data_IF_424592435089
#
_entry.id   IF_424592435089
#
_cell.length_a   1.000
_cell.length_b   1.000
_cell.length_c   1.000
_cell.angle_alpha   90.00
_cell.angle_beta   90.00
_cell.angle_gamma   90.00
#
_symmetry.space_group_name_H-M   'P 1'
#
loop_
_entity.id
_entity.type
_entity.pdbx_description
1 polymer ?
#
# COMPACT_ATOMS: atom_id res chain seq x y z
N UNK A 1 6.51 65.75 18.44
CA UNK A 1 6.32 65.44 17.20
C UNK A 1 5.73 63.83 17.36
N UNK A 2 4.31 64.17 17.44
CA UNK A 2 3.10 62.72 17.51
C UNK A 2 2.60 61.99 16.39
N UNK A 3 3.14 61.18 15.74
CA UNK A 3 2.45 60.91 14.50
C UNK A 3 0.99 60.19 14.46
N UNK A 4 0.46 60.58 13.78
CA UNK A 4 -1.18 60.29 13.00
C UNK A 4 -1.24 58.53 13.00
N UNK A 5 -2.37 58.64 13.67
CA UNK A 5 -3.33 57.48 13.29
C UNK A 5 -3.75 57.52 12.14
N UNK A 6 -3.76 56.19 11.39
CA UNK A 6 -5.32 55.64 10.19
C UNK A 6 -5.97 54.92 10.65
N UNK A 7 -6.64 54.67 10.38
CA UNK A 7 -7.96 53.68 9.68
C UNK A 7 -8.13 52.41 10.34
N UNK A 8 -9.57 52.48 11.48
CA UNK A 8 -9.82 51.32 11.49
C UNK A 8 -11.12 51.14 10.71
N UNK A 9 -11.22 49.87 9.65
CA UNK A 9 -11.92 49.42 8.78
C UNK A 9 -12.03 47.64 8.97
N UNK A 10 -13.28 47.52 9.63
CA UNK A 10 -14.09 46.73 9.13
C UNK A 10 -13.47 45.57 9.29
N UNK A 11 -13.37 44.08 10.11
CA UNK A 11 -14.14 43.03 10.20
C UNK A 11 -14.09 41.68 9.59
N UNK A 12 -14.92 40.72 9.74
CA UNK A 12 -14.47 39.33 10.71
C UNK A 12 -13.38 38.30 10.24
N UNK A 13 -12.95 37.75 11.17
CA UNK A 13 -12.40 36.40 10.66
C UNK A 13 -13.36 35.30 10.38
N UNK A 14 -13.49 35.44 8.69
CA UNK A 14 -13.62 34.16 8.06
C UNK A 14 -13.07 33.35 7.65
N UNK A 15 -12.49 31.66 8.20
CA UNK A 15 -12.52 30.65 7.48
C UNK A 15 -11.44 30.70 6.40
N UNK A 16 -10.87 29.44 6.83
CA UNK A 16 -9.89 28.85 6.25
C UNK A 16 -8.17 29.36 5.67
N UNK A 17 -7.88 29.57 6.47
CA UNK A 17 -6.42 29.45 6.40
C UNK A 17 -5.12 29.15 7.51
N UNK A 18 -4.56 27.71 7.87
CA UNK A 18 -3.62 27.50 8.84
C UNK A 18 -2.44 26.97 7.75
N UNK A 19 -1.90 27.74 7.48
CA UNK A 19 -0.75 27.54 6.56
C UNK A 19 0.40 26.86 7.48
N UNK A 20 1.16 25.33 7.32
CA UNK A 20 2.79 25.13 8.05
C UNK A 20 2.93 25.25 9.08
N UNK A 21 2.85 23.71 9.87
CA UNK A 21 3.82 23.61 10.69
C UNK A 21 4.69 22.73 9.99
N UNK A 22 5.75 23.26 9.13
CA UNK A 22 6.91 22.11 9.27
C UNK A 22 7.83 21.80 10.72
N UNK A 23 7.39 20.94 11.51
CA UNK A 23 8.02 20.07 12.14
C UNK A 23 8.79 19.20 11.92
N UNK A 24 10.13 19.47 11.27
CA UNK A 24 11.20 18.58 10.81
C UNK A 24 11.84 17.97 12.10
N UNK A 25 10.52 16.99 12.71
CA UNK A 25 10.93 16.03 13.84
C UNK A 25 11.23 14.28 13.67
N UNK A 26 12.67 14.53 14.05
CA UNK A 26 13.19 12.64 13.53
C UNK A 26 13.55 12.20 12.59
N UNK A 27 14.59 12.66 11.85
CA UNK A 27 15.77 11.52 11.54
C UNK A 27 16.68 11.13 12.05
N UNK A 28 16.13 9.84 12.45
CA UNK A 28 16.86 9.10 13.21
C UNK A 28 16.23 7.88 13.72
N UNK A 29 14.73 7.75 14.24
CA UNK A 29 14.01 6.73 14.95
C UNK A 29 13.19 6.21 13.80
N UNK A 30 13.41 6.53 12.66
CA UNK A 30 11.73 6.47 11.83
C UNK A 30 11.90 4.89 10.87
N UNK A 31 13.09 4.57 10.83
CA UNK A 31 13.31 3.14 10.14
C UNK A 31 12.44 1.86 10.55
N UNK A 32 13.05 2.02 12.31
CA UNK A 32 12.23 0.90 12.87
C UNK A 32 10.31 0.60 12.15
N UNK A 33 9.87 2.17 12.60
CA UNK A 33 8.50 2.50 12.48
C UNK A 33 7.95 2.19 11.25
N UNK A 34 8.80 2.88 10.31
CA UNK A 34 8.39 2.74 8.75
C UNK A 34 8.05 1.39 8.24
N UNK A 35 9.23 0.17 8.85
CA UNK A 35 9.16 -1.50 8.30
C UNK A 35 7.59 -1.72 8.98
N UNK A 36 7.53 -1.85 9.95
CA UNK A 36 5.99 -2.24 10.89
C UNK A 36 4.90 -1.80 9.92
N UNK A 37 4.79 -0.38 10.02
CA UNK A 37 3.40 -0.07 8.96
C UNK A 37 3.64 -0.47 7.86
N UNK A 38 4.60 -0.74 7.18
CA UNK A 38 4.52 -1.08 5.72
C UNK A 38 4.14 -2.49 5.98
N UNK A 39 5.26 -3.36 6.74
CA UNK A 39 4.25 -4.87 6.94
C UNK A 39 3.09 -5.16 7.19
N UNK A 40 2.27 -4.28 8.01
CA UNK A 40 0.58 -4.07 8.34
C UNK A 40 0.28 -3.83 6.98
N UNK A 41 0.45 -2.88 6.16
CA UNK A 41 -0.07 -2.57 4.82
C UNK A 41 0.16 -4.13 4.00
N UNK A 42 1.39 -4.39 3.79
CA UNK A 42 1.57 -5.45 3.17
C UNK A 42 0.65 -6.91 3.26
N UNK A 43 0.07 -7.01 4.70
CA UNK A 43 -0.81 -7.90 5.06
C UNK A 43 -1.81 -7.58 4.85
N UNK A 44 -2.33 -6.18 5.22
CA UNK A 44 -3.54 -6.02 4.80
C UNK A 44 -4.10 -6.04 2.76
N UNK A 45 -2.87 -6.30 2.05
CA UNK A 45 -3.00 -6.01 0.75
C UNK A 45 -3.26 -7.36 0.14
N UNK A 46 -2.52 -8.45 1.21
CA UNK A 46 -2.18 -9.83 1.00
C UNK A 46 -4.25 -10.31 1.68
N UNK A 47 -4.75 -9.83 2.40
CA UNK A 47 -6.09 -10.74 2.90
C UNK A 47 -6.84 -9.96 1.84
N UNK A 48 -7.00 -8.74 1.64
CA UNK A 48 -7.48 -7.96 1.17
C UNK A 48 -7.82 -8.64 -0.83
N UNK A 49 -6.77 -9.06 -1.40
CA UNK A 49 -6.67 -9.98 -2.31
C UNK A 49 -7.01 -11.29 -2.21
N UNK A 50 -6.73 -11.77 -1.00
CA UNK A 50 -7.45 -13.29 -0.92
C UNK A 50 -9.19 -13.11 -0.44
N UNK A 51 -9.30 -12.16 0.33
CA UNK A 51 -11.03 -11.90 0.44
C UNK A 51 -11.42 -11.81 -0.74
N UNK A 52 -11.08 -10.45 -1.71
CA UNK A 52 -11.58 -10.75 -3.31
C UNK A 52 -11.85 -11.61 -3.91
N UNK A 53 -11.15 -12.93 -3.72
CA UNK A 53 -11.12 -13.71 -4.93
C UNK A 53 -11.90 -15.25 -4.30
N UNK A 54 -12.35 -14.50 -2.79
CA UNK A 54 -13.07 -15.82 -1.98
C UNK A 54 -15.05 -14.96 -2.33
N UNK A 55 -14.95 -13.95 -2.19
CA UNK A 55 -16.14 -13.47 -2.58
C UNK A 55 -16.79 -13.59 -3.84
N UNK A 56 -15.65 -14.38 -4.99
CA UNK A 56 -16.14 -14.06 -6.08
C UNK A 56 -15.38 -12.72 -7.38
N UNK A 57 -15.29 -12.00 -6.60
CA UNK A 57 -14.51 -11.00 -7.00
C UNK A 57 -13.42 -11.19 -8.50
N UNK A 58 -13.92 -11.49 -9.26
CA UNK A 58 -12.48 -11.86 -10.10
C UNK A 58 -12.71 -11.56 -11.41
N UNK A 59 -12.89 -9.75 -11.37
CA UNK A 59 -12.66 -9.54 -12.50
C UNK A 59 -11.32 -8.85 -12.62
N UNK A 60 -10.77 -8.70 -13.82
CA UNK A 60 -9.70 -8.09 -13.97
C UNK A 60 -9.05 -6.88 -13.46
N UNK A 61 -10.25 -5.81 -13.43
CA UNK A 61 -10.21 -4.37 -13.21
C UNK A 61 -10.10 -4.49 -11.48
N UNK A 62 -10.79 -5.81 -11.15
CA UNK A 62 -10.93 -5.63 -9.72
C UNK A 62 -9.47 -5.94 -9.29
N UNK A 63 -9.40 -7.10 -9.86
CA UNK A 63 -8.06 -7.82 -8.86
C UNK A 63 -6.64 -7.50 -9.42
N UNK A 64 -6.13 -6.93 -10.71
CA UNK A 64 -5.23 -5.91 -11.04
C UNK A 64 -5.13 -5.16 -9.99
N UNK A 65 -5.77 -3.88 -9.72
CA UNK A 65 -5.29 -2.74 -8.85
C UNK A 65 -4.85 -3.47 -7.23
N UNK A 66 -5.65 -4.51 -6.75
CA UNK A 66 -4.77 -5.18 -5.69
C UNK A 66 -4.03 -5.97 -5.81
N UNK A 67 -3.49 -6.26 -7.30
CA UNK A 67 -1.99 -7.18 -6.95
C UNK A 67 -0.96 -6.10 -6.99
N UNK A 68 -1.74 -5.01 -7.79
CA UNK A 68 -0.41 -3.58 -8.07
C UNK A 68 -0.08 -3.03 -6.90
N UNK A 69 -0.92 -2.85 -5.99
CA UNK A 69 -0.65 -2.24 -4.72
C UNK A 69 0.11 -3.17 -3.29
N UNK A 70 -0.22 -4.29 -3.84
CA UNK A 70 0.15 -5.46 -2.99
C UNK A 70 1.72 -5.56 -3.54
N UNK A 71 1.83 -5.29 -4.81
CA UNK A 71 3.14 -5.43 -5.23
C UNK A 71 4.09 -3.86 -5.17
N UNK A 72 3.98 -3.20 -4.90
CA UNK A 72 4.87 -1.65 -4.54
C UNK A 72 4.77 -1.66 -2.69
N UNK A 73 3.58 -2.24 -2.06
CA UNK A 73 4.23 -2.39 -0.99
C UNK A 73 5.51 -3.14 -0.83
N UNK A 74 5.26 -4.34 -1.00
CA UNK A 74 6.24 -5.34 -1.12
C UNK A 74 7.49 -4.94 -1.73
N UNK A 75 7.61 -4.01 -2.55
CA UNK A 75 8.21 -3.27 -2.95
C UNK A 75 9.26 -2.20 -1.76
N UNK A 76 8.15 -1.44 -1.34
CA UNK A 76 8.89 -0.72 -0.19
C UNK A 76 9.54 -1.25 1.05
N UNK A 77 9.21 -2.94 1.25
CA UNK A 77 9.93 -3.07 2.28
C UNK A 77 11.11 -3.64 1.84
N UNK A 78 12.38 -2.47 2.43
CA UNK A 78 13.76 -2.87 2.41
C UNK A 78 14.21 -3.94 2.97
N UNK A 79 13.71 -4.84 4.14
CA UNK A 79 13.84 -6.21 4.50
C UNK A 79 14.12 -7.31 3.91
N UNK A 80 12.62 -6.88 2.95
CA UNK A 80 12.74 -8.78 2.26
C UNK A 80 13.88 -8.29 0.56
N UNK A 81 14.43 -8.95 0.57
CA UNK A 81 15.31 -9.31 -0.56
C UNK A 81 14.69 -8.93 -1.79
N UNK A 82 15.43 -8.72 -2.86
CA UNK A 82 15.06 -8.01 -4.23
C UNK A 82 14.51 -9.22 -5.03
N UNK A 83 15.36 -10.58 -4.77
CA UNK A 83 14.81 -11.76 -5.28
C UNK A 83 13.96 -12.43 -4.85
N UNK A 84 12.89 -11.97 -3.81
CA UNK A 84 11.58 -12.04 -2.94
C UNK A 84 10.54 -12.97 -3.96
N UNK A 85 10.38 -14.40 -4.06
CA UNK A 85 9.53 -15.23 -4.86
C UNK A 85 7.91 -14.45 -4.80
N UNK A 86 7.65 -13.79 -3.74
CA UNK A 86 6.04 -13.32 -4.02
C UNK A 86 6.58 -11.99 -4.99
N UNK A 87 7.30 -11.01 -5.14
CA UNK A 87 7.29 -10.04 -5.75
C UNK A 87 7.21 -10.35 -7.20
N UNK A 88 8.10 -11.35 -7.63
CA UNK A 88 8.18 -12.02 -8.83
C UNK A 88 6.54 -12.60 -9.07
N UNK A 89 6.14 -13.73 -8.48
CA UNK A 89 4.77 -13.96 -8.57
C UNK A 89 3.74 -12.51 -8.70
N UNK A 90 3.86 -11.84 -8.09
CA UNK A 90 2.72 -10.43 -8.22
C UNK A 90 2.81 -9.96 -9.62
N UNK A 91 4.32 -9.71 -10.31
CA UNK A 91 4.50 -9.16 -11.42
C UNK A 91 4.08 -10.42 -12.67
N UNK A 92 4.05 -11.22 -12.48
CA UNK A 92 3.46 -12.49 -13.19
C UNK A 92 2.16 -12.26 -13.48
N UNK A 93 1.36 -12.43 -12.34
CA UNK A 93 -0.06 -12.45 -12.22
C UNK A 93 -0.05 -10.89 -13.19
N UNK A 94 -0.12 -10.05 -12.45
CA UNK A 94 -0.41 -8.66 -12.91
C UNK A 94 -0.12 -8.64 -14.78
N UNK A 95 0.93 -9.22 -15.58
CA UNK A 95 1.66 -8.78 -16.51
C UNK A 95 0.59 -10.24 -17.64
N UNK A 96 -0.05 -11.19 -16.63
CA UNK A 96 -0.91 -11.89 -16.97
C UNK A 96 -2.32 -11.23 -17.49
N UNK A 97 -2.91 -10.72 -15.86
CA UNK A 97 -4.06 -9.84 -15.65
C UNK A 97 -4.15 -8.87 -17.20
N UNK A 98 -2.76 -8.03 -17.47
CA UNK A 98 -2.55 -6.94 -18.51
C UNK A 98 -3.10 -7.20 -19.99
N UNK A 99 -2.90 -8.90 -20.14
CA UNK A 99 -3.19 -9.14 -21.56
C UNK A 99 -4.67 -9.44 -21.66
N UNK A 100 -5.54 -9.19 -20.87
CA UNK A 100 -6.83 -9.85 -20.30
C UNK A 100 -7.39 -8.27 -20.60
N UNK A 101 -9.13 -8.58 -21.19
CA UNK A 101 -9.52 -7.37 -21.04
C UNK A 101 -9.78 -7.00 -19.51
N UNK A 102 -10.01 -5.21 -19.48
CA UNK A 102 -10.58 -5.39 -17.86
C UNK A 102 -11.81 -5.90 -17.21
N UNK A 103 -12.93 -5.66 -18.55
CA UNK A 103 -13.98 -6.47 -18.08
C UNK A 103 -13.91 -7.96 -18.10
N UNK A 104 -12.90 -8.78 -18.37
CA UNK A 104 -12.59 -10.27 -18.62
C UNK A 104 -12.57 -10.87 -16.89
N UNK A 105 -13.48 -12.12 -16.77
CA UNK A 105 -12.72 -12.33 -15.42
C UNK A 105 -12.20 -13.54 -15.28
N UNK A 106 -11.13 -13.82 -14.29
CA UNK A 106 -10.16 -14.84 -13.83
C UNK A 106 -11.39 -16.28 -14.44
N UNK A 107 -10.85 -17.19 -14.98
CA UNK A 107 -11.09 -18.71 -14.31
C UNK A 107 -11.53 -19.04 -13.44
N UNK A 108 -12.02 -19.87 -12.88
CA UNK A 108 -12.20 -20.64 -11.55
C UNK A 108 -10.89 -21.14 -11.58
N UNK A 109 -10.11 -22.14 -12.30
CA UNK A 109 -8.87 -22.57 -12.03
C UNK A 109 -7.75 -21.15 -12.28
N UNK A 110 -7.87 -20.28 -12.98
CA UNK A 110 -6.83 -19.19 -12.72
C UNK A 110 -6.78 -18.37 -11.21
N UNK A 111 -8.33 -17.93 -10.76
CA UNK A 111 -8.50 -17.74 -9.27
C UNK A 111 -7.81 -18.55 -8.11
N UNK A 112 -8.12 -19.99 -8.19
CA UNK A 112 -7.55 -21.02 -7.26
C UNK A 112 -6.03 -20.90 -7.68
N UNK A 113 -5.34 -20.27 -8.67
CA UNK A 113 -3.85 -20.54 -8.59
C UNK A 113 -3.52 -19.34 -8.32
N UNK A 114 -3.74 -17.95 -8.44
CA UNK A 114 -3.82 -17.19 -7.69
C UNK A 114 -3.79 -16.98 -6.32
N UNK A 115 -4.80 -17.66 -5.55
CA UNK A 115 -5.63 -17.98 -4.72
C UNK A 115 -3.78 -18.35 -3.64
N UNK A 116 -3.22 -19.61 -4.27
CA UNK A 116 -2.72 -20.32 -3.80
C UNK A 116 -1.59 -19.46 -3.78
N UNK A 117 -0.84 -19.05 -5.03
CA UNK A 117 0.11 -18.10 -5.02
C UNK A 117 0.44 -17.19 -4.06
N UNK A 118 -0.81 -16.32 -3.77
CA UNK A 118 -0.93 -15.31 -2.70
C UNK A 118 -0.75 -15.94 -0.87
N UNK A 119 -1.02 -17.19 -0.71
CA UNK A 119 -0.87 -17.59 0.82
C UNK A 119 0.46 -18.07 0.27
N UNK A 120 1.29 -19.03 -0.66
CA UNK A 120 2.36 -19.32 -0.92
C UNK A 120 3.52 -18.00 -0.49
N UNK A 121 3.15 -17.17 -1.34
CA UNK A 121 3.66 -15.29 -1.09
C UNK A 121 3.81 -15.03 0.12
N UNK A 122 2.73 -15.11 0.72
CA UNK A 122 2.63 -14.68 2.47
C UNK A 122 3.35 -15.46 3.48
N UNK A 123 3.13 -16.59 3.31
CA UNK A 123 3.96 -17.80 3.95
C UNK A 123 5.69 -17.18 3.77
N UNK A 124 6.37 -17.22 2.55
CA UNK A 124 7.13 -16.92 2.18
C UNK A 124 8.29 -15.26 3.27
N UNK A 125 6.54 -14.75 3.31
CA UNK A 125 6.81 -13.47 3.56
C UNK A 125 6.99 -13.21 4.89
N UNK A 126 6.04 -13.98 5.86
CA UNK A 126 6.00 -14.36 7.23
C UNK A 126 7.12 -14.36 7.48
N UNK A 127 7.55 -15.80 7.28
CA UNK A 127 9.17 -16.73 6.94
C UNK A 127 10.48 -15.01 7.03
N UNK A 128 10.60 -14.41 6.12
CA UNK A 128 11.08 -13.74 5.98
C UNK A 128 11.23 -12.44 6.77
N UNK A 129 10.29 -12.44 7.21
CA UNK A 129 10.19 -11.29 8.88
C UNK A 129 10.93 -12.07 9.57
N UNK A 130 11.81 -11.53 10.76
CA UNK A 130 12.16 -11.42 11.66
C UNK A 130 11.17 -11.91 12.71
N UNK A 131 10.87 -12.71 13.14
CA UNK A 131 10.13 -13.23 14.03
C UNK A 131 10.61 -12.47 15.47
N UNK A 132 10.62 -12.18 16.29
CA UNK A 132 11.10 -11.15 17.90
C UNK A 132 10.55 -12.44 18.38
N UNK A 133 11.73 -13.45 18.87
CA UNK A 133 11.70 -14.51 19.54
C UNK A 133 12.90 -15.28 18.71
N UNK A 134 14.25 -15.24 19.39
CA UNK A 134 15.35 -15.76 19.96
C UNK A 134 15.75 -14.17 21.05
#
# INVERSE_FOLDING_TARGET
MQNGLPGSLESPCNFWCVPATVEHRAAAATSSTTSAAIVAECVQNFITAMDSLKLNMVAVDQVHPLLSDLSSSLNKLTILPPDFEGKTKMKEWIARLSKMGAADELTEQQARQLHFDLESSYNSFMAALPTAGT
#
